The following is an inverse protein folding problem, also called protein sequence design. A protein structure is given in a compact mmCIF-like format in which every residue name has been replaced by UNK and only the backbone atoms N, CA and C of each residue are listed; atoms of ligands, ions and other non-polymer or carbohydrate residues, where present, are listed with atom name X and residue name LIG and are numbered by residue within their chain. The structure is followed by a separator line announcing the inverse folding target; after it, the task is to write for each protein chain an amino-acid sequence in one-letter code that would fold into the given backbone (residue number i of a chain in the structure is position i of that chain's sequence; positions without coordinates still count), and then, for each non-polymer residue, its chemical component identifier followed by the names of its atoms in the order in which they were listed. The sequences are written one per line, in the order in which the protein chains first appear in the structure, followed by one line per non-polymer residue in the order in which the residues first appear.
data_IF_620046088851
#
_entry.id   IF_620046088851
#
_cell.length_a   1.000
_cell.length_b   1.000
_cell.length_c   1.000
_cell.angle_alpha   90.00
_cell.angle_beta   90.00
_cell.angle_gamma   90.00
#
_symmetry.space_group_name_H-M   'P 1'
#
loop_
_entity.id
_entity.type
_entity.pdbx_description
1 polymer ?
#
# COMPACT_ATOMS: atom_id res chain seq x y z
N UNK A 1 -10.57 4.58 12.65
CA UNK A 1 -10.95 5.88 11.69
C UNK A 1 -9.96 6.04 11.04
N UNK A 2 -10.11 6.32 9.48
CA UNK A 2 -8.68 6.93 9.02
C UNK A 2 -9.06 8.35 8.53
N UNK A 3 -8.32 9.26 8.69
CA UNK A 3 -8.44 10.59 8.34
C UNK A 3 -8.17 11.02 6.87
N UNK A 4 -9.15 11.85 6.63
CA UNK A 4 -8.96 12.78 5.14
C UNK A 4 -7.68 13.04 4.68
N UNK A 5 -7.07 11.89 3.26
CA UNK A 5 -6.01 12.26 2.72
C UNK A 5 -4.89 11.18 3.77
N UNK A 6 -5.53 10.23 4.62
CA UNK A 6 -4.86 9.35 4.75
C UNK A 6 -4.74 7.82 4.58
N UNK A 7 -4.41 7.01 5.43
CA UNK A 7 -3.60 5.50 4.96
C UNK A 7 -3.06 4.35 6.01
N UNK A 8 -4.16 4.13 6.19
CA UNK A 8 -3.70 2.88 7.03
C UNK A 8 -3.58 0.93 7.01
N UNK A 9 -2.56 0.93 7.53
CA UNK A 9 -1.99 -0.93 7.10
C UNK A 9 -3.46 -1.41 7.94
N UNK A 10 -4.19 -2.81 7.08
CA UNK A 10 -4.73 -4.11 8.26
C UNK A 10 -4.41 -4.78 7.68
N UNK A 11 -4.06 -6.16 8.82
CA UNK A 11 -3.79 -7.38 8.58
C UNK A 11 -5.08 -8.23 8.35
N UNK A 12 -6.00 -8.53 7.12
CA UNK A 12 -6.92 -9.18 7.18
C UNK A 12 -6.36 -10.53 7.05
N UNK A 13 -7.01 -11.59 6.92
CA UNK A 13 -7.26 -13.49 6.57
C UNK A 13 -7.91 -13.21 5.63
N UNK A 14 -7.18 -14.61 4.27
CA UNK A 14 -6.98 -14.81 3.17
C UNK A 14 -7.19 -16.57 3.47
N UNK A 15 -8.26 -17.15 3.29
CA UNK A 15 -8.20 -18.84 2.97
C UNK A 15 -7.59 -19.25 1.52
N UNK A 16 -6.92 -19.73 1.48
CA UNK A 16 -6.28 -20.80 0.58
C UNK A 16 -6.88 -21.77 -0.35
N UNK A 17 -6.53 -22.50 -1.24
CA UNK A 17 -6.76 -23.18 -1.57
C UNK A 17 -7.34 -24.44 -0.99
N UNK A 18 -6.25 -24.95 -0.43
CA UNK A 18 -6.21 -25.76 0.93
C UNK A 18 -7.50 -25.68 1.90
N UNK A 19 -7.59 -24.30 2.69
CA UNK A 19 -8.61 -23.91 3.25
C UNK A 19 -7.98 -23.60 4.52
N UNK A 20 -6.64 -23.09 4.34
CA UNK A 20 -5.89 -22.08 5.22
C UNK A 20 -5.93 -20.96 5.46
N UNK A 21 -5.80 -20.32 6.30
CA UNK A 21 -5.96 -18.86 7.21
C UNK A 21 -4.62 -18.36 6.67
N UNK A 22 -4.35 -17.60 5.92
CA UNK A 22 -3.42 -16.81 5.56
C UNK A 22 -3.38 -15.58 6.01
N UNK A 23 -2.29 -14.66 6.57
CA UNK A 23 -2.45 -13.02 6.08
C UNK A 23 -2.46 -12.48 5.30
N UNK A 24 -3.51 -11.36 5.23
CA UNK A 24 -4.12 -10.99 3.67
C UNK A 24 -3.28 -9.11 4.01
N UNK A 25 -2.14 -8.79 3.89
CA UNK A 25 -1.35 -7.32 4.73
C UNK A 25 -2.22 -6.38 3.16
N UNK A 26 -3.11 -5.36 3.62
CA UNK A 26 -3.71 -4.29 2.52
C UNK A 26 -2.97 -2.88 3.76
N UNK A 27 -3.19 -2.17 2.72
CA UNK A 27 -3.42 -0.65 2.92
C UNK A 27 -4.67 0.07 2.29
N UNK A 28 -5.67 0.72 3.50
CA UNK A 28 -6.78 1.44 2.76
C UNK A 28 -6.20 2.81 3.00
N UNK A 29 -6.63 3.61 2.01
CA UNK A 29 -6.54 5.18 2.00
C UNK A 29 -7.94 5.49 1.74
N UNK A 30 -7.82 6.88 2.17
CA UNK A 30 -9.14 7.57 2.36
C UNK A 30 -8.32 9.23 1.40
N UNK A 31 -9.24 9.26 0.42
CA UNK A 31 -8.96 10.85 -1.01
C UNK A 31 -9.91 11.66 0.02
N UNK A 32 -9.37 12.85 -0.56
CA UNK A 32 -9.61 14.41 0.22
C UNK A 32 -11.34 14.21 -0.15
N UNK A 33 -11.45 13.66 -1.20
CA UNK A 33 -13.14 13.62 -1.61
C UNK A 33 -13.66 12.54 -0.57
N UNK A 34 -13.66 11.50 0.20
CA UNK A 34 -14.21 10.94 0.59
C UNK A 34 -14.00 9.25 0.11
N UNK A 35 -13.41 9.45 -1.28
CA UNK A 35 -12.75 7.81 -1.51
C UNK A 35 -11.85 7.30 -0.81
N UNK A 36 -12.24 5.79 -0.86
CA UNK A 36 -12.07 5.01 -0.43
C UNK A 36 -11.26 4.08 -1.47
N UNK A 37 -10.00 3.93 -1.31
CA UNK A 37 -8.90 2.93 -2.08
C UNK A 37 -8.31 1.68 -1.59
N UNK A 38 -7.92 0.39 -1.70
CA UNK A 38 -7.49 -0.32 -1.24
C UNK A 38 -6.79 -1.28 -2.22
N UNK A 39 -5.20 -1.61 -1.13
CA UNK A 39 -4.10 -2.47 -1.93
C UNK A 39 -3.41 -3.04 -1.43
N UNK A 40 -2.63 -4.06 -2.01
CA UNK A 40 -2.11 -5.14 -1.24
C UNK A 40 -1.32 -4.56 -0.82
N UNK A 41 -0.64 -4.49 0.45
CA UNK A 41 0.08 -3.87 1.27
C UNK A 41 1.86 -5.08 0.90
N UNK A 42 2.32 -5.11 -0.16
CA UNK A 42 2.88 -5.66 -0.50
C UNK A 42 3.85 -4.81 -1.88
N UNK A 43 5.27 -4.47 -2.13
CA UNK A 43 5.69 -3.64 -2.85
C UNK A 43 5.94 -4.74 -4.28
N UNK A 44 5.81 -4.88 -5.31
CA UNK A 44 6.46 -5.45 -6.55
C UNK A 44 7.83 -5.61 -6.64
N UNK A 45 8.62 -5.06 -6.38
CA UNK A 45 10.19 -5.35 -5.95
C UNK A 45 10.11 -6.10 -5.59
N UNK A 46 9.88 -6.38 -4.33
CA UNK A 46 10.94 -7.50 -3.78
C UNK A 46 9.53 -8.64 -2.62
N UNK A 47 8.37 -7.99 -2.65
CA UNK A 47 7.12 -8.28 -2.04
C UNK A 47 6.81 -7.96 -0.38
N UNK A 48 7.77 -6.87 0.26
CA UNK A 48 7.94 -6.22 1.15
C UNK A 48 6.96 -5.18 1.44
N UNK A 49 6.33 -5.08 2.77
CA UNK A 49 5.54 -4.32 2.94
C UNK A 49 5.95 -2.74 2.43
N UNK A 50 5.09 -1.96 2.09
CA UNK A 50 5.28 -0.35 1.82
C UNK A 50 5.65 0.10 3.01
N UNK A 51 5.21 -0.07 3.93
CA UNK A 51 4.87 0.93 5.52
C UNK A 51 6.24 -0.02 6.53
N UNK A 52 6.92 0.69 6.86
CA UNK A 52 7.89 0.26 8.21
C UNK A 52 7.10 0.10 9.43
N UNK A 53 6.91 -0.55 10.29
CA UNK A 53 5.58 -1.03 11.84
C UNK A 53 4.56 0.16 10.97
N UNK A 54 4.20 0.90 11.92
CA UNK A 54 2.89 1.44 11.66
C UNK A 54 3.37 2.77 10.51
N UNK A 55 4.41 2.96 9.95
CA UNK A 55 4.78 4.09 9.01
C UNK A 55 3.49 4.53 8.38
N UNK A 56 4.82 5.57 7.74
CA UNK A 56 3.80 6.62 6.55
C UNK A 56 4.28 5.55 4.75
N UNK A 57 2.92 6.23 4.50
CA UNK A 57 2.52 5.14 3.01
C UNK A 57 2.83 6.38 2.24
N UNK A 58 2.89 7.82 2.33
CA UNK A 58 3.08 8.78 0.89
C UNK A 58 4.47 9.25 0.96
N UNK A 59 4.57 9.45 -0.20
CA UNK A 59 5.74 10.71 -0.49
C UNK A 59 5.80 11.86 0.56
N UNK A 60 6.69 13.07 0.77
CA UNK A 60 6.47 13.88 1.78
C UNK A 60 5.85 15.16 1.36
N UNK A 61 5.49 15.24 0.22
CA UNK A 61 4.42 16.09 -0.71
C UNK A 61 3.22 15.78 -0.75
N UNK A 62 3.23 14.04 -0.43
CA UNK A 62 1.86 13.36 -0.57
C UNK A 62 1.32 13.15 -1.57
N UNK A 63 1.92 13.57 -2.83
CA UNK A 63 1.15 13.24 -4.17
C UNK A 63 1.27 11.67 -4.67
N UNK A 64 2.03 10.99 -4.19
CA UNK A 64 2.20 9.38 -4.13
C UNK A 64 2.07 8.81 -3.05
N UNK A 65 2.16 7.25 -3.46
CA UNK A 65 2.08 6.12 -2.37
C UNK A 65 3.98 5.97 -2.54
N UNK A 66 4.75 5.84 -1.66
CA UNK A 66 6.00 5.39 -1.16
C UNK A 66 5.90 4.10 -0.60
N UNK A 67 7.07 3.22 -0.99
CA UNK A 67 7.78 1.95 -0.25
C UNK A 67 8.81 2.59 0.68
N UNK A 68 8.79 2.81 2.03
CA UNK A 68 9.83 3.36 2.99
C UNK A 68 10.95 2.47 2.89
N UNK A 69 10.47 1.02 2.22
CA UNK A 69 12.14 0.66 2.29
C UNK A 69 13.06 0.83 1.26
N UNK A 70 12.56 0.84 -0.29
CA UNK A 70 13.68 0.95 -1.22
C UNK A 70 13.10 2.29 -1.89
N UNK A 71 12.20 3.20 -1.74
CA UNK A 71 11.58 4.05 -2.30
C UNK A 71 11.28 3.81 -4.02
N UNK A 72 10.13 2.69 -3.94
CA UNK A 72 9.15 2.49 -5.21
C UNK A 72 8.05 3.41 -4.80
N UNK A 73 7.92 4.11 -5.98
CA UNK A 73 6.80 5.00 -5.87
C UNK A 73 5.82 4.64 -7.27
N UNK A 74 4.14 5.54 -6.65
CA UNK A 74 3.42 4.60 -6.97
C UNK A 74 1.81 5.50 -7.13
N UNK A 75 1.51 5.68 -8.35
CA UNK A 75 0.10 6.98 -8.27
C UNK A 75 -1.33 6.03 -7.12
N UNK A 76 -1.56 7.43 -6.50
CA UNK A 76 -2.58 6.92 -5.50
C UNK A 76 -3.69 6.53 -5.74
N UNK A 77 -4.41 6.23 -7.49
CA UNK A 77 -5.41 6.17 -7.67
C UNK A 77 -5.79 4.85 -8.63
N UNK A 78 -4.56 4.61 -9.14
CA UNK A 78 -3.73 3.25 -10.04
C UNK A 78 -3.07 2.17 -9.54
N UNK A 79 -2.45 2.77 -8.15
CA UNK A 79 -1.77 1.85 -7.66
C UNK A 79 -0.17 1.43 -8.82
N UNK A 80 -0.47 2.05 -9.50
CA UNK A 80 1.03 1.75 -10.85
C UNK A 80 1.97 2.25 -10.16
N UNK A 81 3.11 1.74 -10.42
CA UNK A 81 4.45 2.00 -10.34
C UNK A 81 4.96 2.87 -11.26
N UNK A 82 5.16 4.14 -10.67
CA UNK A 82 5.71 5.03 -11.57
C UNK A 82 7.30 5.71 -11.47
N UNK A 83 8.04 5.05 -10.52
CA UNK A 83 9.13 5.14 -10.03
C UNK A 83 10.27 4.62 -9.16
N UNK A 84 11.51 4.11 -9.72
CA UNK A 84 11.88 3.52 -8.26
C UNK A 84 12.24 1.70 -9.01
N UNK A 85 12.47 1.16 -8.05
CA UNK A 85 12.86 -0.26 -8.50
C UNK A 85 11.77 -1.43 -8.69
N UNK A 86 10.46 -0.99 -8.61
CA UNK A 86 9.68 -1.57 -8.64
C UNK A 86 8.92 -1.71 -10.30
N UNK A 87 9.80 -0.58 -11.24
CA UNK A 87 9.04 -0.45 -12.68
C UNK A 87 9.87 -1.80 -13.52
N UNK A 88 8.69 -1.95 -14.34
CA UNK A 88 8.69 -3.54 -14.77
C UNK A 88 8.70 -4.38 -14.38
N UNK A 89 8.14 -4.41 -13.20
CA UNK A 89 7.78 -5.96 -12.26
C UNK A 89 5.85 -5.90 -12.74
#
# INVERSE_FOLDING_TARGET
DIERGGAKAFSLSRIDASGESRPFPIVVIRGHDNVYLGYVNACPHDGVWLNIGSGDFFTQDRAFLKCGRHGATFEIDSGLCIDGPCNGK
#
